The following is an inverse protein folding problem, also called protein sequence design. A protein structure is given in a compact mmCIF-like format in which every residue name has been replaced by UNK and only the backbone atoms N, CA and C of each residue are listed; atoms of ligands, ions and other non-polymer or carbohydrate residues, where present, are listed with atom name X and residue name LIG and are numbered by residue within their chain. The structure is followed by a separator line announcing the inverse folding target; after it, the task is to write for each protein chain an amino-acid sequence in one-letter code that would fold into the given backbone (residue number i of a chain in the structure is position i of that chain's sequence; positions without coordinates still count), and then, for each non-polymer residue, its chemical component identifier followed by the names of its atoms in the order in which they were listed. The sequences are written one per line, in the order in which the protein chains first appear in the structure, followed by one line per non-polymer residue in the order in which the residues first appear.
data_IF_197803345524
#
_entry.id   IF_197803345524
#
_cell.length_a   1.000
_cell.length_b   1.000
_cell.length_c   1.000
_cell.angle_alpha   90.00
_cell.angle_beta   90.00
_cell.angle_gamma   90.00
#
_symmetry.space_group_name_H-M   'P 1'
#
loop_
_entity.id
_entity.type
_entity.pdbx_description
1 polymer ?
#
# COMPACT_ATOMS: atom_id res chain seq x y z
N UNK A 1 56.00 11.54 -56.17
CA UNK A 1 54.32 10.91 -56.39
C UNK A 1 53.80 10.74 -54.72
N UNK A 2 53.48 11.58 -54.26
CA UNK A 2 52.52 11.08 -52.78
C UNK A 2 51.27 11.31 -53.37
N UNK A 3 50.34 9.79 -52.89
CA UNK A 3 48.91 9.55 -53.02
C UNK A 3 48.79 9.83 -51.68
N UNK A 4 47.52 10.54 -51.43
CA UNK A 4 46.83 11.19 -50.24
C UNK A 4 45.56 9.86 -49.61
N UNK A 5 46.34 9.23 -48.73
CA UNK A 5 44.78 8.12 -48.22
C UNK A 5 43.49 9.08 -47.90
N UNK A 6 42.88 8.59 -48.06
CA UNK A 6 41.57 9.64 -47.82
C UNK A 6 40.94 8.54 -46.62
N UNK A 7 40.70 9.42 -45.42
CA UNK A 7 40.21 8.45 -44.64
C UNK A 7 38.71 8.97 -44.36
N UNK A 8 37.75 7.57 -44.88
CA UNK A 8 36.42 8.36 -44.87
C UNK A 8 35.96 7.88 -43.34
N UNK A 9 35.77 8.65 -42.56
CA UNK A 9 34.99 8.95 -41.76
C UNK A 9 33.32 8.58 -41.71
N UNK A 10 32.84 7.11 -41.11
CA UNK A 10 31.05 6.80 -41.02
C UNK A 10 31.23 7.51 -39.64
N UNK A 11 29.96 8.53 -39.56
CA UNK A 11 29.26 8.42 -38.24
C UNK A 11 28.34 7.09 -38.12
N UNK A 12 28.32 6.65 -37.63
CA UNK A 12 27.41 5.62 -37.29
C UNK A 12 26.02 6.53 -35.93
N UNK A 13 25.30 7.09 -36.77
CA UNK A 13 24.40 7.51 -35.64
C UNK A 13 23.01 6.83 -35.26
N UNK A 14 23.52 6.16 -34.25
CA UNK A 14 22.79 5.30 -33.47
C UNK A 14 21.59 5.61 -33.05
N UNK A 15 20.63 5.66 -33.51
CA UNK A 15 18.98 5.63 -33.21
C UNK A 15 18.89 4.87 -31.58
N UNK A 16 19.23 6.02 -30.50
CA UNK A 16 18.77 4.90 -29.07
C UNK A 16 16.88 5.45 -29.51
N UNK A 17 16.15 4.39 -29.37
CA UNK A 17 14.42 4.32 -29.63
C UNK A 17 14.78 4.49 -27.64
N UNK A 18 14.09 5.23 -27.06
CA UNK A 18 13.57 4.93 -25.69
C UNK A 18 12.18 4.17 -25.43
N UNK A 19 11.95 3.69 -25.78
CA UNK A 19 10.73 2.89 -25.46
C UNK A 19 10.14 3.44 -24.32
N UNK A 20 9.62 4.06 -23.90
CA UNK A 20 8.63 4.53 -22.65
C UNK A 20 8.01 3.13 -22.63
N UNK A 21 8.10 1.98 -21.55
CA UNK A 21 7.12 1.55 -21.10
C UNK A 21 6.47 2.10 -19.98
N UNK A 22 5.04 2.44 -20.76
CA UNK A 22 3.98 2.60 -19.63
C UNK A 22 3.47 1.84 -18.96
N UNK A 23 4.16 1.35 -17.66
CA UNK A 23 3.43 0.20 -17.21
C UNK A 23 2.28 0.77 -16.55
N UNK A 24 1.29 1.54 -16.99
CA UNK A 24 -0.16 1.25 -16.97
C UNK A 24 -0.82 0.41 -16.35
N UNK A 25 -0.76 0.01 -15.09
CA UNK A 25 -1.84 -0.85 -15.09
C UNK A 25 -3.18 -0.57 -15.53
N UNK A 26 -4.19 -1.25 -16.09
CA UNK A 26 -5.03 -0.49 -16.46
C UNK A 26 -6.09 -1.12 -15.89
N UNK A 27 -6.69 -0.28 -14.48
CA UNK A 27 -7.69 -0.66 -13.51
C UNK A 27 -9.11 -1.49 -14.83
N UNK A 28 -8.56 -2.97 -14.90
CA UNK A 28 -10.13 -4.26 -15.42
C UNK A 28 -10.67 -3.99 -14.69
N UNK A 29 -11.74 -3.32 -15.45
CA UNK A 29 -13.84 -3.24 -14.43
C UNK A 29 -13.71 -4.68 -15.14
N UNK A 30 -14.24 -5.87 -14.35
CA UNK A 30 -15.12 -6.81 -14.91
C UNK A 30 -16.59 -6.76 -14.72
N UNK A 31 -17.33 -5.66 -14.40
CA UNK A 31 -18.57 -5.87 -14.26
C UNK A 31 -19.25 -4.77 -15.51
N UNK A 32 -20.29 -5.32 -16.10
CA UNK A 32 -20.83 -4.59 -17.24
C UNK A 32 -21.68 -3.29 -16.69
N UNK A 33 -22.04 -3.08 -15.61
CA UNK A 33 -23.04 -2.17 -14.87
C UNK A 33 -22.22 -0.87 -14.60
N UNK A 34 -22.33 0.19 -14.56
CA UNK A 34 -21.60 1.25 -13.98
C UNK A 34 -22.48 1.35 -12.88
N UNK A 35 -22.49 2.07 -11.72
CA UNK A 35 -22.81 2.58 -10.60
C UNK A 35 -23.49 3.81 -10.96
N UNK A 36 -24.96 3.52 -10.25
CA UNK A 36 -25.76 4.42 -10.55
C UNK A 36 -26.25 5.35 -9.30
N UNK A 37 -25.72 6.92 -9.29
CA UNK A 37 -25.66 7.53 -8.31
C UNK A 37 -26.99 8.05 -7.55
N UNK A 38 -27.95 7.86 -8.17
CA UNK A 38 -29.56 7.96 -7.82
C UNK A 38 -30.03 6.73 -6.74
N UNK A 39 -28.99 5.65 -6.37
CA UNK A 39 -29.77 4.31 -5.97
C UNK A 39 -28.34 4.83 -4.22
N UNK A 40 -28.49 4.21 -3.19
CA UNK A 40 -28.39 4.61 -2.26
C UNK A 40 -26.87 3.21 -2.76
N UNK A 41 -27.06 2.18 -3.13
CA UNK A 41 -25.37 1.11 -2.89
C UNK A 41 -25.43 1.07 -4.47
N UNK A 42 -25.71 2.54 -5.71
CA UNK A 42 -25.22 2.16 -7.01
C UNK A 42 -25.67 0.78 -7.89
N UNK A 43 -27.09 0.68 -7.35
CA UNK A 43 -27.30 -0.49 -7.84
C UNK A 43 -26.59 -1.73 -8.25
N UNK A 44 -25.12 -1.30 -7.33
CA UNK A 44 -24.40 -2.49 -7.69
C UNK A 44 -24.76 -4.06 -6.77
N UNK A 45 -24.46 -4.86 -7.32
CA UNK A 45 -24.10 -6.53 -6.48
C UNK A 45 -23.73 -6.40 -5.45
N UNK A 46 -24.22 -6.39 -4.41
CA UNK A 46 -23.48 -6.96 -2.48
C UNK A 46 -22.04 -7.87 -3.27
N UNK A 47 -21.14 -7.32 -2.55
CA UNK A 47 -20.02 -8.19 -2.35
C UNK A 47 -19.65 -9.25 -1.80
N UNK A 48 -20.12 -10.43 -2.12
CA UNK A 48 -19.78 -11.85 -1.70
C UNK A 48 -18.69 -12.16 -1.27
N UNK A 49 -18.35 -13.34 -0.14
CA UNK A 49 -17.08 -14.15 0.20
C UNK A 49 -16.43 -12.93 1.05
N UNK A 50 -17.10 -12.22 1.57
CA UNK A 50 -16.22 -10.88 2.38
C UNK A 50 -15.72 -11.87 3.24
N UNK A 51 -14.81 -11.21 4.17
CA UNK A 51 -14.17 -11.68 5.81
C UNK A 51 -14.09 -10.50 6.19
N UNK A 52 -14.77 -10.09 7.49
CA UNK A 52 -13.98 -9.01 8.34
C UNK A 52 -13.21 -9.55 9.68
N UNK A 53 -12.23 -8.86 8.91
CA UNK A 53 -11.06 -9.55 10.43
C UNK A 53 -10.62 -8.31 11.01
N UNK A 54 -10.85 -8.26 12.37
CA UNK A 54 -10.48 -7.13 13.56
C UNK A 54 -9.35 -7.42 13.87
N UNK A 55 -8.26 -6.58 13.33
CA UNK A 55 -6.25 -6.62 13.84
C UNK A 55 -6.53 -5.89 14.97
N UNK A 56 -6.80 -4.85 15.19
CA UNK A 56 -6.64 -3.54 16.58
C UNK A 56 -7.85 -3.81 17.13
N UNK A 57 -8.16 -3.69 18.57
CA UNK A 57 -9.11 -3.20 19.13
C UNK A 57 -8.74 -2.12 20.29
N UNK A 58 -8.93 -1.12 19.72
CA UNK A 58 -8.79 0.21 21.53
C UNK A 58 -9.17 -0.47 22.47
N UNK A 59 -8.70 0.03 23.39
CA UNK A 59 -9.11 -0.23 25.09
C UNK A 59 -8.91 0.62 26.01
N UNK A 60 -9.59 1.83 26.51
CA UNK A 60 -9.85 2.66 27.46
C UNK A 60 -9.27 1.77 28.59
N UNK A 61 -9.53 0.99 28.86
CA UNK A 61 -9.67 0.66 30.51
C UNK A 61 -7.88 0.00 30.99
N UNK A 62 -7.28 -0.25 29.30
CA UNK A 62 -5.82 -1.23 29.32
C UNK A 62 -5.38 -0.76 28.05
N UNK A 63 -4.85 0.66 27.82
CA UNK A 63 -4.66 1.48 27.28
C UNK A 63 -3.08 1.28 26.55
N UNK A 64 -2.22 0.59 28.00
CA UNK A 64 -0.91 -0.05 27.34
C UNK A 64 -1.10 -1.63 26.83
N UNK A 65 -2.25 -2.20 26.97
CA UNK A 65 -2.09 -3.50 26.51
C UNK A 65 -0.88 -3.63 24.59
N UNK A 66 -0.78 -5.11 24.67
CA UNK A 66 -0.47 -5.02 23.74
C UNK A 66 0.83 -3.74 23.30
N UNK A 67 1.76 -3.41 24.07
CA UNK A 67 2.59 -1.92 24.05
C UNK A 67 2.27 -0.97 22.98
N UNK A 68 0.70 -0.36 23.60
CA UNK A 68 0.02 0.65 23.24
C UNK A 68 -0.93 0.22 22.40
N UNK A 69 -1.37 -1.08 21.46
CA UNK A 69 -2.67 -1.38 20.81
C UNK A 69 -3.51 -1.54 21.17
N UNK A 70 -3.96 -1.14 22.65
CA UNK A 70 -4.98 -0.50 23.32
C UNK A 70 -5.25 1.06 23.42
N UNK A 71 -4.89 1.89 22.46
CA UNK A 71 -4.33 3.41 22.42
C UNK A 71 -5.88 3.33 21.53
N UNK A 72 -6.75 4.43 21.71
CA UNK A 72 -8.19 5.02 21.33
C UNK A 72 -7.97 5.68 20.36
N UNK A 73 -7.07 6.32 19.65
CA UNK A 73 -6.75 7.19 18.22
C UNK A 73 -5.81 6.11 17.76
N UNK A 74 -6.41 5.47 16.03
CA UNK A 74 -6.10 4.90 15.51
C UNK A 74 -5.81 5.40 13.95
N UNK A 75 -5.29 5.88 13.14
CA UNK A 75 -5.54 6.31 11.74
C UNK A 75 -4.25 5.90 10.91
N UNK A 76 -4.55 6.14 9.54
CA UNK A 76 -3.77 6.08 8.59
C UNK A 76 -3.03 4.59 8.45
N UNK A 77 -4.23 3.63 8.49
CA UNK A 77 -4.26 2.37 8.14
C UNK A 77 -3.34 2.07 6.68
N UNK A 78 -2.22 1.32 6.49
CA UNK A 78 -2.06 1.17 5.15
C UNK A 78 -1.90 -0.65 5.15
N UNK A 79 -2.06 -1.29 4.10
CA UNK A 79 -2.37 -2.57 3.97
C UNK A 79 -0.85 -2.78 2.48
N UNK A 80 0.01 -3.48 2.66
CA UNK A 80 0.79 -4.27 1.58
C UNK A 80 1.10 -5.91 1.17
N UNK A 81 1.33 -5.59 0.25
CA UNK A 81 1.79 -7.38 -0.08
C UNK A 81 2.60 -7.44 -0.85
N UNK A 82 3.93 -8.41 0.36
CA UNK A 82 5.13 -8.75 -0.55
C UNK A 82 5.94 -9.61 -0.34
N UNK A 83 6.61 -10.09 -0.88
CA UNK A 83 7.20 -11.88 -1.04
C UNK A 83 6.13 -12.32 -0.31
N UNK A 84 5.44 -12.45 -0.80
CA UNK A 84 4.50 -14.00 0.19
C UNK A 84 3.75 -13.52 1.38
N UNK A 85 4.09 -12.06 1.63
CA UNK A 85 3.42 -11.78 3.06
C UNK A 85 2.71 -10.54 2.88
N UNK A 86 1.77 -10.37 4.40
CA UNK A 86 0.51 -9.22 4.48
C UNK A 86 1.52 -8.16 5.46
N UNK A 87 1.40 -7.25 4.98
CA UNK A 87 1.96 -6.00 6.22
C UNK A 87 1.10 -5.29 6.06
N UNK A 88 0.51 -5.10 7.35
CA UNK A 88 -0.24 -3.93 7.82
C UNK A 88 -0.08 -2.86 8.69
N UNK A 89 0.28 -1.28 8.46
CA UNK A 89 0.55 -0.63 9.42
C UNK A 89 -0.13 0.63 9.59
N UNK A 90 -0.18 0.86 10.70
CA UNK A 90 -1.60 2.05 11.29
C UNK A 90 -0.25 2.99 12.27
N UNK A 91 -0.77 4.38 12.05
CA UNK A 91 -0.53 5.35 13.51
C UNK A 91 -1.47 5.37 14.48
N UNK A 92 -0.70 5.75 15.99
CA UNK A 92 -1.78 5.29 17.13
C UNK A 92 -1.09 6.34 18.05
N UNK A 93 -2.02 7.08 18.43
CA UNK A 93 -1.70 7.91 19.61
C UNK A 93 -2.61 7.24 20.98
N UNK A 94 -2.31 7.80 21.91
CA UNK A 94 -3.37 7.60 23.18
C UNK A 94 -4.35 7.75 23.31
N UNK A 95 -4.83 8.57 23.24
CA UNK A 95 -6.17 9.77 23.01
C UNK A 95 -6.79 9.94 22.04
N UNK A 96 -5.69 10.92 21.30
CA UNK A 96 -6.05 12.10 20.04
C UNK A 96 -4.99 12.43 19.32
N UNK A 97 -5.27 12.30 18.06
CA UNK A 97 -4.44 12.92 17.13
C UNK A 97 -3.43 14.31 18.15
N UNK A 98 -1.82 13.66 18.02
CA UNK A 98 -1.00 14.80 18.17
C UNK A 98 -0.92 14.66 19.69
N UNK A 99 -1.29 13.58 20.30
CA UNK A 99 -1.49 13.34 21.96
C UNK A 99 0.63 12.51 21.94
N UNK A 100 0.70 12.73 22.46
CA UNK A 100 2.62 12.00 22.25
C UNK A 100 2.22 10.88 23.52
N UNK A 101 3.12 10.00 23.44
CA UNK A 101 3.44 9.52 22.00
C UNK A 101 3.05 9.14 20.87
N UNK A 102 3.20 9.46 19.90
CA UNK A 102 2.77 8.98 18.75
C UNK A 102 3.62 7.88 18.14
N UNK A 103 3.32 6.87 17.46
CA UNK A 103 3.89 5.78 17.11
C UNK A 103 3.20 5.04 16.17
N UNK A 104 4.29 4.60 15.02
CA UNK A 104 3.59 3.82 14.34
C UNK A 104 3.51 1.97 14.28
N UNK A 105 2.96 1.59 14.05
CA UNK A 105 2.47 0.19 14.44
C UNK A 105 2.59 -0.99 13.35
N UNK A 106 3.30 -1.84 13.04
CA UNK A 106 3.39 -3.06 12.45
C UNK A 106 2.66 -4.48 12.75
N UNK A 107 2.07 -4.93 11.83
CA UNK A 107 1.67 -6.01 11.80
C UNK A 107 1.86 -7.07 10.73
N UNK A 108 2.12 -8.23 10.55
CA UNK A 108 2.36 -9.01 9.43
C UNK A 108 1.36 -10.47 9.56
N UNK A 109 0.73 -10.84 8.03
CA UNK A 109 0.47 -12.20 8.21
C UNK A 109 0.53 -12.72 6.54
N UNK A 110 0.94 -13.65 6.99
CA UNK A 110 1.13 -14.92 5.61
C UNK A 110 -0.05 -15.05 4.75
N UNK A 111 -1.56 -15.24 5.71
CA UNK A 111 -2.71 -15.77 5.24
C UNK A 111 -4.15 -14.86 5.40
N UNK A 112 -3.81 -13.93 5.69
CA UNK A 112 -4.49 -12.38 5.70
C UNK A 112 -5.66 -12.82 7.33
N UNK A 113 -5.45 -14.19 7.17
CA UNK A 113 -5.94 -14.34 8.70
C UNK A 113 -5.54 -14.32 10.11
N UNK A 114 -4.68 -14.81 9.88
CA UNK A 114 -3.79 -15.18 11.26
C UNK A 114 -2.48 -13.80 11.06
N UNK A 115 -2.65 -12.65 12.41
CA UNK A 115 -1.75 -11.68 12.40
C UNK A 115 -0.99 -11.61 13.20
N UNK A 116 0.10 -11.24 13.74
CA UNK A 116 1.17 -10.99 14.42
C UNK A 116 0.53 -9.80 15.78
N UNK A 117 0.95 -9.82 16.66
CA UNK A 117 0.81 -8.51 17.64
C UNK A 117 1.48 -7.13 16.91
N UNK A 118 0.88 -6.23 17.28
CA UNK A 118 1.15 -5.18 16.85
C UNK A 118 2.65 -4.92 17.58
N UNK A 119 3.74 -4.34 16.52
CA UNK A 119 4.91 -3.80 16.62
C UNK A 119 5.20 -2.32 16.38
N UNK A 120 6.05 -1.98 17.40
CA UNK A 120 6.57 -0.20 17.21
C UNK A 120 7.69 -0.04 15.87
N UNK A 121 7.12 0.52 14.87
CA UNK A 121 8.07 0.23 13.59
C UNK A 121 9.16 1.65 14.32
N UNK A 122 8.35 3.06 14.21
CA UNK A 122 9.26 4.08 14.34
C UNK A 122 8.81 4.77 15.89
N UNK A 123 9.72 4.26 17.18
CA UNK A 123 9.54 4.98 18.20
C UNK A 123 9.18 6.54 18.18
N UNK A 124 9.09 7.25 19.18
CA UNK A 124 8.74 9.06 19.62
C UNK A 124 10.00 8.88 19.14
#
# INVERSE_FOLDING_TARGET
MNSPIKILFVLATGWLTLTSASAQDRIHYTGTELSNPTYHDGQLSPVVGVHNIQLVRANREHPDASNGGGWTYNHQPMLAYWNGQFYYQYLADPSDEHIPPSQTFLMTSKDGYNWTNPEIVFPP
#
